data_IF_889273825084
#
_entry.id   IF_889273825084
#
_cell.length_a   1.000
_cell.length_b   1.000
_cell.length_c   1.000
_cell.angle_alpha   90.00
_cell.angle_beta   90.00
_cell.angle_gamma   90.00
#
_symmetry.space_group_name_H-M   'P 1'
#
loop_
_entity.id
_entity.type
_entity.pdbx_description
1 polymer ?
#
# COMPACT_ATOMS: atom_id res chain seq x y z
N UNK A 1 15.90 -44.18 -6.12
CA UNK A 1 16.11 -42.91 -6.25
C UNK A 1 14.86 -41.83 -6.04
N UNK A 2 14.93 -40.72 -5.27
CA UNK A 2 13.99 -39.63 -4.93
C UNK A 2 13.88 -38.95 -5.85
N UNK A 3 13.04 -38.67 -6.36
CA UNK A 3 13.15 -38.28 -8.02
C UNK A 3 12.47 -36.43 -7.27
N UNK A 4 12.25 -35.37 -8.61
CA UNK A 4 11.99 -34.26 -7.93
C UNK A 4 10.39 -34.33 -7.96
N UNK A 5 9.91 -33.78 -6.84
CA UNK A 5 8.44 -33.62 -7.32
C UNK A 5 8.49 -31.81 -7.56
N UNK A 6 6.83 -32.01 -8.04
CA UNK A 6 6.77 -30.23 -8.45
C UNK A 6 5.06 -30.38 -7.74
N UNK A 7 5.21 -29.20 -6.93
CA UNK A 7 4.22 -29.15 -6.13
C UNK A 7 3.24 -27.85 -6.69
N UNK A 8 2.29 -27.44 -6.57
CA UNK A 8 1.45 -26.71 -7.44
C UNK A 8 1.83 -25.47 -6.33
N UNK A 9 2.14 -24.16 -7.13
CA UNK A 9 2.61 -22.92 -6.06
C UNK A 9 1.47 -22.70 -5.37
N UNK A 10 1.19 -22.72 -3.96
CA UNK A 10 0.56 -22.18 -3.25
C UNK A 10 1.31 -20.85 -2.59
N UNK A 11 0.56 -19.65 -3.10
CA UNK A 11 1.40 -18.08 -2.56
C UNK A 11 1.26 -18.58 -1.13
N UNK A 12 2.64 -18.34 -0.37
CA UNK A 12 2.44 -18.32 0.64
C UNK A 12 1.34 -16.92 1.07
N UNK A 13 0.28 -17.68 1.56
CA UNK A 13 -0.25 -16.40 2.90
C UNK A 13 0.25 -16.22 3.20
N UNK A 14 1.14 -15.58 3.12
CA UNK A 14 1.86 -14.61 4.53
C UNK A 14 0.44 -13.39 4.03
N UNK A 15 0.02 -13.40 5.26
CA UNK A 15 -1.19 -12.73 5.64
C UNK A 15 -0.73 -11.43 5.59
N UNK A 16 -0.42 -10.73 4.50
CA UNK A 16 0.06 -9.26 4.02
C UNK A 16 -0.60 -8.97 5.36
N UNK A 17 -0.05 -8.08 6.05
CA UNK A 17 -0.49 -7.10 7.59
C UNK A 17 -1.76 -6.74 7.16
N UNK A 18 -2.63 -7.14 7.59
CA UNK A 18 -3.82 -6.27 7.55
C UNK A 18 -3.31 -4.79 6.95
N UNK A 19 -2.56 -3.83 8.19
CA UNK A 19 -1.67 -3.05 8.17
C UNK A 19 -1.29 -2.74 6.06
N UNK A 20 -0.26 -3.16 6.42
CA UNK A 20 0.48 -3.79 4.75
C UNK A 20 -0.73 -3.08 3.07
N UNK A 21 -1.91 -4.50 3.32
CA UNK A 21 -3.24 -3.98 2.72
C UNK A 21 -3.67 -2.93 2.70
N UNK A 22 -4.07 -2.11 3.88
CA UNK A 22 -4.68 -0.46 3.97
C UNK A 22 -3.57 0.56 3.55
N UNK A 23 -2.29 -0.34 4.03
CA UNK A 23 -0.96 0.85 3.49
C UNK A 23 -1.02 1.13 1.90
N UNK A 24 -1.09 0.17 1.43
CA UNK A 24 -1.26 0.39 -0.14
C UNK A 24 -1.97 1.08 -0.63
N UNK A 25 -3.73 0.74 0.00
CA UNK A 25 -4.89 1.84 -0.62
C UNK A 25 -4.20 2.96 -0.52
N UNK A 26 -4.17 3.23 0.94
CA UNK A 26 -3.99 4.50 1.47
C UNK A 26 -3.05 5.62 0.73
N UNK A 27 -1.47 4.55 0.29
CA UNK A 27 -0.51 5.60 -0.09
C UNK A 27 -1.53 5.51 -1.83
N UNK A 28 -1.65 4.75 -2.61
CA UNK A 28 -2.93 5.32 -3.86
C UNK A 28 -3.86 6.60 -3.62
N UNK A 29 -4.47 6.46 -2.45
CA UNK A 29 -5.29 7.63 -2.08
C UNK A 29 -4.47 8.84 -2.08
N UNK A 30 -3.53 8.97 -1.17
CA UNK A 30 -2.73 9.88 -1.54
C UNK A 30 -2.40 10.62 -2.12
N UNK A 31 -1.85 9.58 -3.41
CA UNK A 31 -1.46 9.91 -4.58
C UNK A 31 -2.98 10.89 -5.27
N UNK A 32 -4.18 10.32 -5.52
CA UNK A 32 -5.33 11.02 -5.99
C UNK A 32 -5.84 12.39 -5.40
N UNK A 33 -5.65 12.23 -4.14
CA UNK A 33 -5.56 13.29 -3.06
C UNK A 33 -4.60 14.74 -2.70
N UNK A 34 -3.43 14.53 -3.71
CA UNK A 34 -2.13 15.26 -4.05
C UNK A 34 -1.58 15.64 -2.53
N UNK A 35 -1.50 14.07 -1.94
CA UNK A 35 -0.84 14.44 -0.34
C UNK A 35 -1.78 14.93 0.60
N UNK A 36 -3.06 15.13 0.74
CA UNK A 36 -3.91 15.34 1.61
C UNK A 36 -4.50 14.02 2.53
N UNK A 37 -3.71 14.04 3.74
CA UNK A 37 -4.19 12.95 4.48
C UNK A 37 -5.49 12.34 5.01
N UNK A 38 -6.07 14.12 5.29
CA UNK A 38 -6.87 13.88 5.89
C UNK A 38 -7.98 12.96 4.91
N UNK A 39 -8.48 13.59 4.05
CA UNK A 39 -8.97 13.30 2.78
C UNK A 39 -8.99 12.07 2.19
N UNK A 40 -7.86 11.54 2.37
CA UNK A 40 -7.13 10.26 2.10
C UNK A 40 -7.93 9.31 3.27
N UNK A 41 -7.63 9.28 4.20
CA UNK A 41 -8.24 8.55 5.75
C UNK A 41 -9.73 8.91 5.28
N UNK A 42 -10.39 10.11 4.80
CA UNK A 42 -11.72 9.73 4.74
C UNK A 42 -12.36 8.77 3.65
N UNK A 43 -11.48 8.79 2.56
CA UNK A 43 -12.08 8.28 1.53
C UNK A 43 -11.28 6.62 1.71
N UNK A 44 -10.45 6.24 2.48
CA UNK A 44 -10.53 4.91 3.06
C UNK A 44 -11.50 4.79 3.66
N UNK A 45 -12.24 5.20 4.57
CA UNK A 45 -12.74 4.81 5.75
C UNK A 45 -14.50 4.98 4.98
N UNK A 46 -14.86 5.55 3.86
CA UNK A 46 -15.59 5.38 3.01
C UNK A 46 -15.86 3.80 2.37
N UNK A 47 -14.46 3.43 1.66
CA UNK A 47 -14.42 2.26 0.92
C UNK A 47 -14.43 1.09 2.26
N UNK A 48 -13.61 1.17 3.54
CA UNK A 48 -13.57 0.06 4.38
C UNK A 48 -14.96 -0.52 4.40
N UNK A 49 -16.08 0.77 4.96
CA UNK A 49 -17.43 0.67 5.64
C UNK A 49 -18.30 -0.10 3.79
N UNK A 50 -17.87 -0.12 2.73
CA UNK A 50 -18.50 -0.43 1.62
C UNK A 50 -17.80 -2.25 1.55
N UNK A 51 -16.56 -2.70 1.53
CA UNK A 51 -15.93 -3.40 1.47
C UNK A 51 -15.73 -4.24 2.22
N UNK A 52 -16.02 -3.98 3.66
CA UNK A 52 -15.03 -4.61 4.87
C UNK A 52 -13.73 -4.44 4.77
N UNK A 53 -13.08 -4.07 4.81
CA UNK A 53 -11.89 -3.99 4.58
C UNK A 53 -11.02 -4.21 6.22
N UNK A 54 -11.63 -3.52 7.11
CA UNK A 54 -11.05 -4.06 8.72
C UNK A 54 -12.28 -5.38 9.53
N UNK A 55 -11.95 -5.58 10.43
CA UNK A 55 -12.88 -5.95 11.04
C UNK A 55 -12.79 -6.09 12.90
N UNK A 56 -13.16 -6.80 13.87
CA UNK A 56 -13.35 -6.23 14.89
C UNK A 56 -11.89 -6.65 15.56
N UNK A 57 -11.06 -7.31 14.72
CA UNK A 57 -9.71 -7.25 15.58
C UNK A 57 -8.79 -6.54 14.67
N UNK A 58 -9.10 -5.96 13.62
CA UNK A 58 -8.38 -4.48 13.60
C UNK A 58 -9.18 -3.76 12.77
N UNK A 59 -9.14 -2.48 13.19
CA UNK A 59 -9.95 -1.65 12.35
C UNK A 59 -9.22 -0.04 12.13
N UNK A 60 -9.70 1.23 11.82
CA UNK A 60 -9.37 2.29 11.14
C UNK A 60 -8.53 2.75 12.22
N UNK A 61 -8.85 2.84 13.29
CA UNK A 61 -7.78 3.84 14.74
C UNK A 61 -6.92 2.83 14.37
N UNK A 62 -6.45 1.81 14.82
CA UNK A 62 -5.67 1.02 14.94
C UNK A 62 -4.57 0.91 13.88
N UNK A 63 -5.48 1.25 12.33
CA UNK A 63 -4.45 1.65 11.29
C UNK A 63 -4.10 3.23 11.54
N UNK A 64 -4.68 3.69 11.95
CA UNK A 64 -4.16 5.23 12.07
C UNK A 64 -2.63 5.42 13.01
N UNK A 65 -3.14 4.42 14.45
CA UNK A 65 -2.16 4.37 15.51
C UNK A 65 -0.75 3.63 14.52
N UNK A 66 -1.36 2.68 14.16
CA UNK A 66 0.45 2.15 13.08
C UNK A 66 0.83 3.09 12.35
N UNK A 67 0.40 3.69 11.58
CA UNK A 67 0.67 5.00 10.21
C UNK A 67 1.53 6.01 11.25
N UNK A 68 1.35 6.52 12.43
CA UNK A 68 1.74 7.02 13.12
C UNK A 68 2.96 6.53 13.74
N UNK A 69 3.33 5.40 14.41
CA UNK A 69 4.01 4.68 14.67
C UNK A 69 5.07 4.42 13.74
N UNK A 70 4.62 3.91 12.77
CA UNK A 70 5.79 3.61 11.57
C UNK A 70 6.12 4.97 10.69
N UNK A 71 5.66 6.18 11.38
CA UNK A 71 6.21 7.35 10.87
C UNK A 71 5.98 7.44 9.28
N UNK A 72 4.79 7.12 9.09
CA UNK A 72 4.05 7.73 7.57
C UNK A 72 3.36 8.67 7.72
N UNK A 73 2.80 8.98 8.74
CA UNK A 73 1.86 10.68 9.36
C UNK A 73 2.59 11.19 10.60
N UNK A 74 2.32 12.50 10.61
CA UNK A 74 3.12 12.83 11.86
C UNK A 74 1.66 14.06 11.87
N UNK A 75 1.78 14.70 12.86
CA UNK A 75 0.99 15.80 13.17
C UNK A 75 1.59 17.06 12.87
N UNK A 76 1.13 18.48 12.18
CA UNK A 76 1.47 19.33 11.98
C UNK A 76 1.46 20.17 13.38
N UNK A 77 2.61 21.04 13.30
CA UNK A 77 2.98 21.95 14.00
C UNK A 77 1.93 22.94 14.97
N UNK A 78 0.93 23.49 14.38
CA UNK A 78 -0.30 23.52 14.99
C UNK A 78 -1.46 22.44 15.97
N UNK A 79 -0.75 21.53 15.80
CA UNK A 79 -1.76 19.95 16.52
C UNK A 79 -3.05 20.05 15.63
N UNK A 80 -3.89 20.55 14.58
CA UNK A 80 -4.50 20.40 14.21
C UNK A 80 -4.86 19.42 13.02
N UNK A 81 -3.71 18.85 12.28
CA UNK A 81 -4.05 18.22 10.97
C UNK A 81 -2.70 16.83 10.69
N UNK A 82 -2.82 16.42 10.29
CA UNK A 82 -2.05 15.25 9.65
C UNK A 82 -1.23 15.74 8.53
N UNK A 83 -0.17 15.25 8.69
CA UNK A 83 0.80 15.99 7.69
C UNK A 83 1.67 14.30 7.42
N UNK A 84 1.54 14.34 5.80
CA UNK A 84 2.87 13.29 5.05
C UNK A 84 4.14 13.25 5.83
N UNK A 85 4.83 12.70 5.97
CA UNK A 85 6.29 12.51 6.16
C UNK A 85 7.42 12.03 5.22
N UNK A 86 8.15 12.60 4.88
CA UNK A 86 9.84 12.00 4.31
C UNK A 86 9.48 10.21 3.72
N UNK A 87 9.06 9.49 4.69
CA UNK A 87 9.00 8.26 4.63
C UNK A 87 8.01 7.93 3.78
N UNK A 88 6.51 8.14 3.91
CA UNK A 88 5.52 8.14 3.17
C UNK A 88 6.21 8.55 1.79
N UNK A 89 6.31 10.00 1.56
CA UNK A 89 6.92 10.28 -0.09
C UNK A 89 8.04 9.19 -0.52
N UNK A 90 9.01 9.05 -0.05
CA UNK A 90 10.20 8.14 -0.56
C UNK A 90 8.96 6.84 -0.71
N UNK A 91 8.13 5.63 -0.34
CA UNK A 91 7.88 5.01 0.11
C UNK A 91 6.57 5.13 -1.41
N UNK A 92 6.52 6.07 -1.65
CA UNK A 92 5.22 6.55 -3.05
C UNK A 92 6.43 6.28 -3.87
N UNK A 93 7.18 7.22 -4.34
CA UNK A 93 8.21 7.31 -5.42
C UNK A 93 8.77 6.06 -5.41
N UNK A 94 9.21 5.23 -4.40
CA UNK A 94 9.91 3.65 -4.60
C UNK A 94 8.89 2.90 -5.70
N UNK A 95 7.29 2.80 -4.96
CA UNK A 95 6.25 2.17 -5.59
C UNK A 95 5.84 2.67 -7.02
N UNK A 96 5.71 3.50 -6.71
CA UNK A 96 5.84 4.41 -8.39
C UNK A 96 6.67 4.12 -9.48
N UNK A 97 7.95 3.87 -9.40
CA UNK A 97 8.94 3.26 -10.15
C UNK A 97 9.07 1.68 -10.31
N UNK A 98 8.69 1.15 -9.04
CA UNK A 98 8.47 -0.57 -9.15
C UNK A 98 7.12 -0.75 -10.32
N UNK A 99 6.20 -0.03 -10.20
CA UNK A 99 5.35 -0.56 -11.02
C UNK A 99 5.21 0.26 -12.29
N UNK A 100 6.40 1.20 -12.77
CA UNK A 100 6.33 1.56 -13.99
C UNK A 100 7.51 0.59 -14.68
N UNK A 101 8.62 -0.15 -13.93
CA UNK A 101 9.51 -0.63 -14.32
C UNK A 101 9.20 -2.29 -14.94
N UNK A 102 7.93 -2.54 -13.72
CA UNK A 102 7.82 -4.24 -14.00
C UNK A 102 6.56 -3.76 -15.39
N UNK A 103 5.74 -3.07 -15.37
CA UNK A 103 5.35 -3.02 -16.80
C UNK A 103 5.92 -2.30 -17.99
N UNK A 104 7.31 -2.31 -18.04
CA UNK A 104 8.59 -1.96 -19.09
C UNK A 104 8.76 -3.22 -18.95
N UNK A 105 8.78 -4.03 -18.46
CA UNK A 105 9.57 -5.38 -18.50
C UNK A 105 8.79 -6.93 -19.40
N UNK A 106 7.28 -6.21 -18.88
CA UNK A 106 6.37 -7.31 -19.45
C UNK A 106 5.86 -6.97 -21.21
N UNK A 107 6.73 -5.63 -21.14
CA UNK A 107 6.28 -5.25 -22.95
C UNK A 107 7.15 -5.52 -23.64
N UNK A 108 8.65 -6.32 -23.22
CA UNK A 108 9.16 -6.63 -24.63
C UNK A 108 8.77 -8.05 -24.88
N UNK A 109 8.17 -8.13 -25.70
CA UNK A 109 7.98 -9.38 -27.36
C UNK A 109 8.81 -8.30 -28.37
N UNK A 110 9.97 -8.06 -28.43
CA UNK A 110 10.09 -7.40 -29.47
C UNK A 110 10.11 -8.26 -30.88
N UNK A 111 9.64 -7.71 -31.72
CA UNK A 111 8.98 -8.21 -33.09
C UNK A 111 10.54 -8.08 -34.08
N UNK A 112 11.34 -8.48 -33.68
CA UNK A 112 13.13 -7.79 -34.56
C UNK A 112 13.08 -8.73 -35.68
N UNK A 113 13.07 -8.52 -36.81
CA UNK A 113 13.67 -10.19 -37.90
C UNK A 113 15.27 -9.83 -37.63
N UNK A 114 15.99 -10.31 -36.96
CA UNK A 114 17.39 -10.83 -37.57
C UNK A 114 17.62 -11.26 -38.86
#
# INVERSE_FOLDING_TARGET
>A
MTGIRFTEYKPQNNISNKFEQLLNIFLQLLIITSGNVEQALDLLNQIDQKYGLTGNDYGMGDFIEELKDKNYIRQSENNSLFIMTTKSERTIRRKSLEEIFVKLEKSICGNHPT
#
